data_IF_154061133947
#
_entry.id   IF_154061133947
#
_cell.length_a   1.000
_cell.length_b   1.000
_cell.length_c   1.000
_cell.angle_alpha   90.00
_cell.angle_beta   90.00
_cell.angle_gamma   90.00
#
_symmetry.space_group_name_H-M   'P 1'
#
loop_
_entity.id
_entity.type
_entity.pdbx_description
1 polymer ?
#
# COMPACT_ATOMS: atom_id res chain seq x y z
N UNK A 1 24.63 -60.24 -52.94
CA UNK A 1 25.55 -59.44 -51.68
C UNK A 1 25.28 -58.12 -51.81
N UNK A 2 24.14 -57.46 -50.57
CA UNK A 2 24.18 -56.38 -49.56
C UNK A 2 23.49 -55.12 -50.46
N UNK A 3 22.83 -55.38 -50.36
CA UNK A 3 21.73 -53.47 -50.44
C UNK A 3 22.35 -52.42 -49.61
N UNK A 4 22.87 -51.11 -50.31
CA UNK A 4 23.27 -49.93 -49.41
C UNK A 4 22.37 -48.64 -50.07
N UNK A 5 21.37 -48.54 -49.37
CA UNK A 5 20.47 -46.73 -49.38
C UNK A 5 20.98 -46.10 -48.27
N UNK A 6 21.72 -45.21 -48.79
CA UNK A 6 22.14 -44.07 -47.78
C UNK A 6 21.04 -43.20 -47.43
N UNK A 7 19.88 -43.46 -46.83
CA UNK A 7 19.01 -42.26 -46.63
C UNK A 7 19.58 -41.16 -45.21
N UNK A 8 19.87 -40.11 -45.79
CA UNK A 8 20.48 -38.72 -44.61
C UNK A 8 19.53 -38.53 -43.49
N UNK A 9 19.67 -38.81 -42.94
CA UNK A 9 18.43 -38.39 -41.68
C UNK A 9 18.73 -36.88 -41.62
N UNK A 10 17.93 -35.74 -41.81
CA UNK A 10 18.07 -34.59 -41.13
C UNK A 10 17.80 -34.06 -39.67
N UNK A 11 18.23 -33.72 -38.78
CA UNK A 11 18.31 -33.99 -37.28
C UNK A 11 17.51 -32.43 -37.41
N UNK A 12 16.35 -32.04 -37.50
CA UNK A 12 15.76 -30.60 -36.99
C UNK A 12 16.21 -30.40 -35.98
N UNK A 13 16.80 -29.84 -35.15
CA UNK A 13 17.07 -29.26 -34.07
C UNK A 13 15.61 -28.48 -33.89
N UNK A 14 14.62 -29.06 -32.68
CA UNK A 14 13.58 -28.35 -32.43
C UNK A 14 13.98 -27.90 -31.10
N UNK A 15 14.36 -26.52 -30.98
CA UNK A 15 14.75 -25.13 -29.90
C UNK A 15 12.81 -25.83 -29.08
N UNK A 16 13.14 -26.51 -28.63
CA UNK A 16 12.08 -26.71 -27.24
C UNK A 16 12.29 -25.33 -26.40
N UNK A 17 11.96 -24.42 -26.71
CA UNK A 17 11.94 -22.96 -26.12
C UNK A 17 10.83 -23.74 -24.41
N UNK A 18 11.50 -23.84 -23.45
CA UNK A 18 11.19 -23.99 -21.94
C UNK A 18 9.90 -23.06 -21.55
N UNK A 19 9.69 -23.23 -22.20
CA UNK A 19 7.69 -22.81 -21.61
C UNK A 19 7.77 -23.08 -20.00
N UNK A 20 8.56 -22.13 -19.20
CA UNK A 20 7.73 -22.28 -17.33
C UNK A 20 6.70 -21.71 -18.00
N UNK A 21 5.97 -22.42 -16.66
CA UNK A 21 4.53 -22.36 -16.65
C UNK A 21 4.56 -20.88 -15.62
N UNK A 22 3.87 -19.99 -16.13
CA UNK A 22 3.16 -18.71 -15.27
C UNK A 22 2.88 -19.32 -14.31
N UNK A 23 2.69 -18.39 -13.30
CA UNK A 23 2.18 -18.76 -11.63
C UNK A 23 0.32 -18.67 -12.34
N UNK A 24 -0.58 -19.40 -11.26
CA UNK A 24 -1.89 -19.14 -11.53
C UNK A 24 -2.07 -17.99 -11.30
N UNK A 25 -2.81 -16.57 -11.96
CA UNK A 25 -3.53 -15.56 -11.84
C UNK A 25 -4.81 -15.82 -11.66
N UNK A 26 -6.05 -14.62 -11.24
CA UNK A 26 -6.84 -14.47 -11.01
C UNK A 26 -7.18 -12.97 -10.97
N UNK A 27 -8.25 -12.02 -11.77
CA UNK A 27 -8.86 -11.17 -11.12
C UNK A 27 -9.68 -11.22 -9.55
N UNK A 28 -9.17 -10.25 -8.87
CA UNK A 28 -9.74 -10.48 -7.01
C UNK A 28 -10.10 -8.76 -6.42
N UNK A 29 -11.14 -9.05 -5.95
CA UNK A 29 -11.58 -8.08 -5.51
C UNK A 29 -10.75 -7.69 -4.19
N UNK A 30 -10.13 -6.32 -3.76
CA UNK A 30 -9.27 -6.10 -2.51
C UNK A 30 -9.93 -7.19 -1.29
N UNK A 31 -11.25 -6.59 -1.30
CA UNK A 31 -11.61 -7.28 -0.02
C UNK A 31 -11.62 -9.17 0.02
N UNK A 32 -11.56 -9.53 -0.89
CA UNK A 32 -11.60 -11.51 -1.01
C UNK A 32 -9.98 -11.44 -0.61
N UNK A 33 -9.52 -10.55 -1.38
CA UNK A 33 -7.89 -10.87 -0.97
C UNK A 33 -7.38 -10.32 0.56
N UNK A 34 -7.73 -9.44 0.96
CA UNK A 34 -7.59 -9.35 1.90
C UNK A 34 -8.16 -9.84 3.35
N UNK A 35 -9.09 -11.33 3.15
CA UNK A 35 -9.81 -11.95 3.92
C UNK A 35 -8.93 -12.61 4.78
N UNK A 36 -9.40 -12.33 5.86
CA UNK A 36 -8.52 -13.08 7.77
C UNK A 36 -9.06 -14.05 8.19
N UNK A 37 -8.52 -14.76 8.93
CA UNK A 37 -9.12 -15.80 9.95
C UNK A 37 -9.37 -14.95 10.88
N UNK A 38 -9.93 -15.56 12.36
CA UNK A 38 -10.23 -14.88 13.38
C UNK A 38 -8.66 -14.66 14.26
N UNK A 39 -7.74 -15.18 13.73
CA UNK A 39 -6.41 -15.13 14.14
C UNK A 39 -5.31 -14.01 13.80
N UNK A 40 -6.20 -12.96 12.61
CA UNK A 40 -6.10 -12.38 11.84
C UNK A 40 -4.99 -12.69 10.54
N UNK A 41 -4.72 -14.45 10.11
CA UNK A 41 -3.69 -14.55 9.70
C UNK A 41 -4.91 -14.77 7.94
N UNK A 42 -4.44 -14.72 6.99
CA UNK A 42 -4.62 -14.37 5.59
C UNK A 42 -5.06 -15.74 5.39
N UNK A 43 -6.56 -15.89 4.05
CA UNK A 43 -6.84 -17.34 4.15
C UNK A 43 -6.84 -17.08 2.61
N UNK A 44 -6.74 -15.65 1.73
CA UNK A 44 -6.60 -16.28 0.87
C UNK A 44 -5.74 -16.86 -0.04
N UNK A 45 -6.07 -18.09 -0.95
CA UNK A 45 -5.18 -19.33 -1.52
C UNK A 45 -5.06 -19.18 -2.57
N UNK A 46 -6.01 -18.77 -4.00
CA UNK A 46 -6.81 -19.54 -4.59
C UNK A 46 -5.56 -19.64 -6.08
N UNK A 47 -4.79 -18.45 -5.88
CA UNK A 47 -4.05 -18.39 -7.05
C UNK A 47 -2.30 -17.51 -6.44
N UNK A 48 -1.36 -17.92 -7.30
CA UNK A 48 -0.09 -17.59 -6.75
C UNK A 48 0.28 -16.19 -7.09
N UNK A 49 -0.68 -15.67 -8.32
CA UNK A 49 -0.48 -14.04 -8.78
C UNK A 49 -1.71 -13.68 -8.52
N UNK A 50 -2.13 -12.18 -8.33
CA UNK A 50 -3.38 -11.87 -8.38
C UNK A 50 -3.35 -10.53 -9.37
N UNK A 51 -4.96 -10.07 -9.55
CA UNK A 51 -5.33 -8.66 -10.20
C UNK A 51 -5.33 -8.31 -10.07
N UNK A 52 -5.63 -6.99 -9.14
CA UNK A 52 -6.45 -5.83 -8.64
C UNK A 52 -6.52 -4.65 -9.18
N UNK A 53 -7.86 -3.94 -9.17
CA UNK A 53 -8.09 -2.57 -9.40
C UNK A 53 -8.19 -1.52 -8.83
N UNK A 54 -7.79 -0.67 -8.93
CA UNK A 54 -7.95 0.81 -7.52
C UNK A 54 -7.33 2.08 -7.67
N UNK A 55 -8.06 2.93 -7.49
CA UNK A 55 -8.07 3.97 -6.72
C UNK A 55 -6.12 4.51 -6.19
N UNK A 56 -5.52 5.26 -6.92
CA UNK A 56 -4.42 5.63 -6.24
C UNK A 56 -4.28 6.52 -5.38
N UNK A 57 -3.98 6.20 -3.96
CA UNK A 57 -4.31 7.09 -2.57
C UNK A 57 -3.13 7.96 -2.02
N UNK A 58 -1.94 7.74 -2.71
CA UNK A 58 -0.69 8.68 -3.02
C UNK A 58 0.54 8.61 -3.35
N UNK A 59 1.06 9.57 -3.47
CA UNK A 59 2.58 9.19 -4.34
C UNK A 59 3.35 8.57 -3.45
N UNK A 60 4.28 7.24 -3.87
CA UNK A 60 5.00 6.71 -3.00
C UNK A 60 5.82 7.36 -2.44
N UNK A 61 6.97 8.21 -3.14
CA UNK A 61 7.84 9.20 -2.29
C UNK A 61 7.59 10.12 -0.89
N UNK A 62 5.82 9.88 -0.76
CA UNK A 62 5.63 10.95 0.22
C UNK A 62 5.84 10.33 1.51
N UNK A 63 5.89 8.44 1.72
CA UNK A 63 5.79 7.62 2.66
C UNK A 63 7.19 6.58 3.04
N UNK A 64 7.77 6.17 1.88
CA UNK A 64 9.22 5.21 2.67
C UNK A 64 10.10 6.06 1.53
N UNK A 65 11.14 5.92 1.96
CA UNK A 65 12.51 6.37 1.36
C UNK A 65 12.91 5.53 0.13
N UNK A 66 12.66 5.89 -1.16
CA UNK A 66 13.73 4.74 -2.31
C UNK A 66 14.52 5.69 -2.80
N UNK A 67 15.91 6.24 -1.98
CA UNK A 67 17.46 6.53 -1.91
C UNK A 67 18.33 4.73 -2.01
N UNK A 68 18.61 4.78 -3.12
CA UNK A 68 18.80 3.38 -2.85
C UNK A 68 20.17 3.40 -2.38
N UNK A 69 20.68 2.53 -1.65
CA UNK A 69 21.81 1.98 -1.11
C UNK A 69 22.56 0.23 -1.01
N UNK A 70 22.85 -0.51 -1.73
CA UNK A 70 23.51 -1.55 -1.63
C UNK A 70 25.00 -2.20 -0.78
N UNK A 71 25.14 -0.57 -0.38
CA UNK A 71 26.54 -0.69 0.48
C UNK A 71 25.84 -0.76 2.02
N UNK A 72 24.26 -1.21 2.19
CA UNK A 72 23.61 -1.46 3.29
C UNK A 72 24.40 -3.03 3.74
N UNK A 73 25.18 -3.43 4.87
CA UNK A 73 25.02 -4.63 5.37
C UNK A 73 24.73 -4.98 6.63
N UNK A 74 23.74 -3.80 7.19
CA UNK A 74 22.91 -3.97 8.48
C UNK A 74 21.74 -5.33 8.54
N UNK A 75 22.22 -6.63 9.33
CA UNK A 75 21.04 -7.36 9.29
C UNK A 75 19.85 -7.03 9.76
N UNK A 76 18.82 -7.56 9.21
CA UNK A 76 17.22 -7.01 9.80
C UNK A 76 17.07 -5.63 8.97
N UNK A 77 18.26 -5.00 8.08
CA UNK A 77 17.68 -3.86 7.71
C UNK A 77 17.46 -3.72 6.20
N UNK A 78 16.36 -3.31 5.74
CA UNK A 78 16.32 -2.95 4.13
C UNK A 78 16.89 -1.58 3.49
N UNK A 79 17.18 -1.38 2.83
CA UNK A 79 18.01 0.04 2.15
C UNK A 79 16.51 0.91 2.01
N UNK A 80 16.49 1.49 0.39
CA UNK A 80 15.40 1.65 -0.27
C UNK A 80 14.33 1.25 -0.20
N UNK A 81 12.93 1.49 0.16
CA UNK A 81 12.01 0.88 -0.20
C UNK A 81 11.08 1.88 -0.75
N UNK A 82 10.02 1.36 -1.02
CA UNK A 82 9.05 2.00 -2.32
C UNK A 82 7.37 1.02 -2.01
N UNK A 83 6.41 1.42 -1.23
CA UNK A 83 5.28 1.78 -1.37
C UNK A 83 4.54 2.42 -1.91
N UNK A 84 3.04 1.78 -2.11
CA UNK A 84 1.60 2.07 -2.90
C UNK A 84 0.29 1.46 -1.94
N UNK A 85 -0.26 2.26 -1.78
CA UNK A 85 -1.93 2.26 -1.58
C UNK A 85 -2.56 2.44 -2.68
N UNK A 86 -3.53 1.67 -3.21
CA UNK A 86 -4.89 1.78 -3.91
C UNK A 86 -5.73 1.11 -3.36
N UNK A 87 -6.85 1.61 -3.71
CA UNK A 87 -8.53 1.61 -2.65
C UNK A 87 -9.13 0.93 -3.91
N UNK A 88 -10.03 -0.06 -3.52
CA UNK A 88 -11.06 -0.53 -4.61
C UNK A 88 -12.08 0.20 -4.41
N UNK A 89 -13.15 -0.10 -5.71
CA UNK A 89 -14.75 1.16 -5.94
C UNK A 89 -15.54 0.01 -5.49
N UNK A 90 -16.48 1.14 -5.67
CA UNK A 90 -17.72 0.37 -5.49
C UNK A 90 -18.35 -0.23 -4.00
N UNK A 91 -18.80 -1.71 -4.32
CA UNK A 91 -19.04 -2.86 -3.31
C UNK A 91 -17.19 -3.31 -2.69
N UNK A 92 -16.08 -3.11 -3.55
CA UNK A 92 -15.47 -3.56 -3.03
C UNK A 92 -14.44 -2.24 -1.92
N UNK A 93 -15.02 -2.52 -0.58
CA UNK A 93 -14.33 -1.86 0.60
C UNK A 93 -13.71 -2.61 1.51
N UNK A 94 -12.34 -2.09 0.28
CA UNK A 94 -11.21 -2.24 1.17
C UNK A 94 -9.92 -2.16 0.06
N UNK A 95 -8.40 -1.97 0.48
CA UNK A 95 -7.17 -1.71 -0.31
C UNK A 95 -6.25 -2.28 -0.21
N UNK A 96 -5.73 -2.35 -0.85
CA UNK A 96 -3.85 -3.06 -1.15
C UNK A 96 -2.65 -2.12 -1.09
N UNK A 97 -1.58 -2.65 -0.41
CA UNK A 97 -0.45 -2.28 -0.45
C UNK A 97 0.24 -2.88 -1.57
N UNK A 98 1.18 -2.32 -2.35
CA UNK A 98 2.26 -2.47 -3.14
C UNK A 98 3.55 -2.49 -2.64
N UNK A 99 4.69 -3.09 -2.37
CA UNK A 99 5.54 -3.25 -2.10
C UNK A 99 6.52 -3.91 -2.51
N UNK A 100 8.02 -2.99 -2.67
CA UNK A 100 9.13 -3.21 -2.79
C UNK A 100 10.37 -2.82 -2.28
N UNK A 101 11.38 -3.37 -1.88
CA UNK A 101 12.29 -3.47 -0.91
C UNK A 101 13.77 -3.54 -1.92
N UNK A 102 14.89 -3.02 -1.37
CA UNK A 102 16.01 -3.43 -1.35
C UNK A 102 16.69 -3.88 -0.44
N UNK A 103 18.05 -4.63 -0.64
CA UNK A 103 18.35 -5.72 0.52
C UNK A 103 17.58 -6.43 1.14
N UNK A 104 16.67 -7.22 0.84
CA UNK A 104 16.09 -8.18 1.07
C UNK A 104 17.61 -9.47 2.09
N UNK A 105 17.83 -9.59 0.74
CA UNK A 105 19.31 -10.23 1.11
C UNK A 105 20.19 -9.82 2.72
N UNK A 106 19.54 -9.09 3.50
CA UNK A 106 19.50 -8.36 4.98
C UNK A 106 19.12 -9.37 5.89
N UNK A 107 17.62 -9.85 5.03
CA UNK A 107 17.11 -10.63 6.16
C UNK A 107 17.25 -12.40 6.21
N UNK A 108 17.45 -12.68 7.54
CA UNK A 108 18.30 -13.96 7.31
C UNK A 108 17.63 -15.67 6.58
N UNK A 109 16.48 -15.00 6.31
CA UNK A 109 15.74 -16.03 5.94
C UNK A 109 15.29 -16.17 3.96
N UNK A 110 16.09 -14.95 3.49
CA UNK A 110 16.05 -14.32 2.25
C UNK A 110 17.34 -15.13 1.74
N UNK A 111 17.39 -15.63 0.48
CA UNK A 111 18.60 -15.65 -0.43
C UNK A 111 19.83 -14.73 -0.73
N UNK A 112 20.62 -14.96 -0.76
CA UNK A 112 21.90 -13.78 -0.52
C UNK A 112 21.93 -12.78 -1.41
N UNK A 113 21.40 -13.51 -2.70
CA UNK A 113 20.80 -12.98 -4.07
C UNK A 113 19.92 -12.34 -4.36
N UNK A 114 18.92 -12.46 -2.93
CA UNK A 114 17.78 -11.63 -3.60
C UNK A 114 17.38 -10.09 -3.25
N UNK A 115 19.04 -10.07 -3.42
CA UNK A 115 18.71 -7.81 -3.48
C UNK A 115 19.46 -7.43 -4.35
N UNK A 116 18.59 -6.64 -4.51
CA UNK A 116 18.72 -5.34 -5.92
C UNK A 116 19.85 -4.86 -5.76
N UNK A 117 21.00 -4.48 -6.24
CA UNK A 117 22.10 -3.39 -6.68
C UNK A 117 21.42 -1.87 -6.78
N UNK A 118 22.31 -1.08 -6.89
CA UNK A 118 21.86 0.53 -6.76
C UNK A 118 21.08 0.81 -8.21
N UNK A 119 21.81 0.08 -9.01
CA UNK A 119 21.60 0.70 -10.64
C UNK A 119 20.36 -0.50 -10.49
N UNK A 120 20.01 -2.14 -10.60
CA UNK A 120 18.70 -2.53 -10.63
C UNK A 120 18.01 -1.59 -10.36
N UNK A 121 17.76 -1.31 -8.91
CA UNK A 121 16.43 -0.43 -8.09
C UNK A 121 16.08 0.23 -9.22
N UNK A 122 17.44 1.34 -9.30
CA UNK A 122 16.91 2.55 -10.33
C UNK A 122 16.21 1.97 -11.59
N UNK A 123 16.73 0.59 -11.86
CA UNK A 123 15.96 0.24 -13.52
C UNK A 123 14.22 -0.10 -13.02
N UNK A 124 14.63 -1.07 -12.01
CA UNK A 124 13.04 -1.39 -11.32
C UNK A 124 11.60 -0.13 -11.18
N UNK A 125 12.66 0.58 -10.60
CA UNK A 125 11.68 1.89 -10.11
C UNK A 125 11.25 2.43 -11.12
N UNK A 126 12.49 3.20 -12.61
CA UNK A 126 12.09 3.49 -13.83
C UNK A 126 10.94 2.82 -14.70
N UNK A 127 10.75 1.18 -14.53
CA UNK A 127 9.86 0.48 -15.04
C UNK A 127 8.39 0.37 -14.21
N UNK A 128 8.28 0.58 -13.19
CA UNK A 128 7.32 0.89 -12.38
C UNK A 128 6.35 2.40 -12.75
N UNK A 129 7.65 3.35 -12.76
CA UNK A 129 6.97 4.57 -13.29
C UNK A 129 6.37 4.55 -14.29
N UNK A 130 7.18 3.72 -15.43
CA UNK A 130 6.94 3.93 -16.76
C UNK A 130 5.79 3.73 -17.47
N UNK A 131 4.74 3.58 -16.18
CA UNK A 131 2.89 3.27 -15.89
C UNK A 131 2.41 5.14 -16.28
N UNK A 132 3.10 5.68 -15.19
CA UNK A 132 3.25 7.35 -15.36
C UNK A 132 1.32 7.68 -14.86
N UNK A 133 1.15 6.50 -13.24
CA UNK A 133 0.16 7.18 -12.41
C UNK A 133 0.36 8.18 -11.63
N UNK A 134 -0.86 8.52 -11.32
CA UNK A 134 -0.57 9.35 -10.39
C UNK A 134 -1.61 9.24 -9.48
N UNK A 135 -1.98 10.49 -8.44
CA UNK A 135 -2.59 10.07 -6.96
C UNK A 135 -4.49 10.89 -7.90
N UNK A 136 -4.95 9.24 -7.54
CA UNK A 136 -6.52 9.65 -7.52
C UNK A 136 -6.71 8.99 -9.39
N UNK A 137 -5.51 8.63 -10.21
CA UNK A 137 -5.97 7.66 -11.14
C UNK A 137 -6.30 6.45 -10.53
N UNK A 138 -6.72 5.23 -11.92
CA UNK A 138 -7.27 4.72 -11.67
C UNK A 138 -6.00 3.19 -11.96
N UNK A 139 -5.35 2.31 -11.34
CA UNK A 139 -4.52 1.25 -11.76
C UNK A 139 -5.09 0.14 -11.70
N UNK A 140 -4.47 -1.01 -12.72
CA UNK A 140 -4.57 -2.18 -12.33
C UNK A 140 -2.84 -3.08 -11.97
N UNK A 141 -3.11 -3.72 -11.01
CA UNK A 141 -1.49 -4.44 -10.44
C UNK A 141 -2.00 -5.71 -10.62
N UNK A 142 -0.80 -6.41 -11.47
CA UNK A 142 -0.58 -7.84 -11.47
C UNK A 142 0.37 -7.95 -10.80
N UNK A 143 0.25 -9.21 -9.91
CA UNK A 143 1.88 -9.63 -8.86
C UNK A 143 1.75 -11.12 -8.17
N UNK A 144 2.69 -11.28 -7.92
CA UNK A 144 2.70 -12.36 -6.59
C UNK A 144 2.80 -11.35 -5.23
N UNK A 145 2.55 -12.36 -4.48
CA UNK A 145 2.03 -11.51 -2.61
C UNK A 145 2.40 -12.21 -1.84
N UNK A 146 3.01 -11.78 -0.57
CA UNK A 146 3.06 -12.30 0.68
C UNK A 146 2.02 -11.55 1.54
N UNK A 147 2.06 -12.26 3.02
CA UNK A 147 1.70 -11.84 4.01
C UNK A 147 2.65 -10.74 5.00
N UNK A 148 2.05 -9.82 5.10
CA UNK A 148 2.88 -8.93 6.43
C UNK A 148 2.25 -8.25 7.17
N UNK A 149 1.93 -8.67 8.63
CA UNK A 149 1.24 -7.99 9.65
C UNK A 149 -0.09 -7.46 9.41
N UNK A 150 -0.47 -8.78 9.35
CA UNK A 150 -2.16 -9.01 9.31
C UNK A 150 -2.87 -8.49 7.73
N UNK A 151 -2.10 -8.24 6.51
CA UNK A 151 -2.74 -7.94 5.61
C UNK A 151 -1.24 -8.64 4.36
N UNK A 152 -1.69 -8.71 2.96
CA UNK A 152 -1.03 -9.28 2.23
C UNK A 152 -0.72 -8.00 1.28
N UNK A 153 0.03 -8.28 0.50
CA UNK A 153 1.19 -6.80 -0.05
C UNK A 153 1.55 -7.69 -1.66
N UNK A 154 1.04 -7.16 -3.15
CA UNK A 154 1.57 -7.59 -3.77
C UNK A 154 2.69 -6.96 -4.04
N UNK A 155 3.95 -8.25 -4.34
CA UNK A 155 4.84 -7.59 -4.19
C UNK A 155 6.42 -8.89 -5.36
N UNK A 156 7.37 -9.03 -5.14
CA UNK A 156 8.38 -9.40 -5.06
C UNK A 156 8.73 -11.29 -4.90
N UNK A 157 7.87 -11.34 -3.71
CA UNK A 157 8.22 -12.80 -2.86
C UNK A 157 9.60 -12.68 -2.62
N UNK A 158 10.17 -11.31 -2.12
CA UNK A 158 11.61 -11.22 -1.87
C UNK A 158 12.89 -11.37 -2.54
N UNK A 159 12.32 -11.46 -4.03
CA UNK A 159 12.92 -11.90 -5.12
C UNK A 159 13.19 -11.15 -6.06
N UNK A 160 14.79 -10.44 -6.43
CA UNK A 160 14.82 -9.78 -7.83
C UNK A 160 14.75 -10.29 -8.94
N UNK A 161 14.11 -11.79 -9.01
CA UNK A 161 14.14 -12.65 -10.59
C UNK A 161 13.34 -11.37 -11.52
N UNK A 162 13.39 -11.76 -12.85
CA UNK A 162 12.44 -10.10 -14.01
C UNK A 162 11.44 -11.57 -13.70
N UNK A 163 10.70 -12.58 -13.28
CA UNK A 163 10.08 -13.27 -13.46
C UNK A 163 8.72 -13.21 -12.56
N UNK A 164 9.29 -12.23 -10.98
CA UNK A 164 8.92 -12.16 -10.03
C UNK A 164 8.11 -10.84 -10.02
N UNK A 165 8.86 -10.07 -10.83
CA UNK A 165 8.12 -8.50 -11.42
C UNK A 165 6.65 -8.28 -11.26
N UNK A 166 6.27 -7.25 -10.52
CA UNK A 166 4.54 -7.12 -10.29
C UNK A 166 4.42 -6.17 -11.89
N UNK A 167 3.09 -6.07 -12.31
CA UNK A 167 2.97 -4.76 -13.25
C UNK A 167 1.96 -3.82 -12.79
N UNK A 168 2.35 -2.87 -13.01
CA UNK A 168 1.52 -1.76 -12.83
C UNK A 168 0.61 -1.04 -14.27
N UNK A 169 -0.70 -1.02 -14.45
CA UNK A 169 -1.16 -0.11 -15.74
C UNK A 169 -2.04 0.86 -15.06
N UNK A 170 -1.91 1.98 -16.11
CA UNK A 170 -3.02 2.70 -16.11
C UNK A 170 -4.19 2.52 -16.70
N UNK A 171 -4.97 2.20 -16.03
CA UNK A 171 -6.60 2.07 -16.30
C UNK A 171 -7.31 3.53 -16.94
N UNK A 172 -7.45 4.38 -16.06
CA UNK A 172 -8.11 5.74 -16.43
C UNK A 172 -7.59 6.75 -15.30
N UNK A 173 -7.01 7.98 -16.18
CA UNK A 173 -6.38 9.06 -15.30
C UNK A 173 -7.41 10.29 -14.86
N UNK A 174 -7.08 10.50 -13.32
CA UNK A 174 -7.76 11.52 -13.00
C UNK A 174 -9.57 11.14 -12.37
N UNK A 175 -9.66 10.14 -12.26
CA UNK A 175 -10.72 9.60 -11.85
C UNK A 175 -11.21 10.37 -10.51
N UNK A 176 -10.16 10.76 -9.80
CA UNK A 176 -10.09 11.91 -8.08
C UNK A 176 -10.14 10.33 -7.24
N UNK A 177 -9.78 11.23 -6.14
CA UNK A 177 -9.41 9.77 -5.12
C UNK A 177 -10.64 10.14 -4.46
N UNK A 178 -10.97 9.05 -4.06
CA UNK A 178 -12.78 8.25 -2.93
C UNK A 178 -12.63 9.57 -1.86
N UNK A 179 -13.72 10.04 -1.66
CA UNK A 179 -13.98 10.84 -0.63
C UNK A 179 -13.49 10.37 0.39
N UNK A 180 -12.82 10.25 1.64
CA UNK A 180 -12.64 9.65 2.55
C UNK A 180 -14.10 9.48 3.19
N UNK A 181 -14.14 8.08 4.24
CA UNK A 181 -15.09 7.32 4.85
C UNK A 181 -15.09 8.53 6.38
N UNK A 182 -16.39 9.28 6.75
CA UNK A 182 -15.99 9.30 8.07
C UNK A 182 -16.28 7.79 8.91
N UNK A 183 -15.31 8.32 9.69
CA UNK A 183 -15.34 6.84 10.93
C UNK A 183 -14.45 8.00 11.85
N UNK A 184 -15.34 7.28 13.49
CA UNK A 184 -15.35 7.74 15.01
C UNK A 184 -14.28 6.72 15.39
N UNK A 185 -13.89 7.11 16.85
CA UNK A 185 -13.07 5.94 17.28
C UNK A 185 -13.87 5.02 17.77
N UNK A 186 -15.30 5.11 18.04
CA UNK A 186 -15.94 3.96 18.84
C UNK A 186 -16.22 3.10 17.35
N UNK A 187 -15.78 3.52 16.06
CA UNK A 187 -15.93 2.43 15.33
C UNK A 187 -14.46 1.47 15.19
N UNK A 188 -13.63 1.89 15.45
CA UNK A 188 -12.27 1.07 15.35
C UNK A 188 -12.06 0.62 16.68
N UNK A 189 -12.69 1.25 17.84
CA UNK A 189 -12.01 0.99 19.30
C UNK A 189 -13.07 0.27 20.44
N UNK A 190 -13.08 -0.45 21.06
CA UNK A 190 -14.48 -0.73 21.71
C UNK A 190 -14.24 0.20 23.00
N UNK A 191 -15.13 -0.34 24.31
CA UNK A 191 -15.12 0.83 25.49
C UNK A 191 -13.76 0.88 26.27
N UNK A 192 -12.85 -0.41 26.12
CA UNK A 192 -11.40 -0.08 26.76
C UNK A 192 -10.27 0.40 26.17
N UNK A 193 -10.66 0.65 25.08
CA UNK A 193 -9.73 1.21 24.25
C UNK A 193 -8.90 0.34 23.42
N UNK A 194 -9.60 -0.55 22.96
CA UNK A 194 -9.15 -1.79 22.43
C UNK A 194 -9.28 -2.12 21.05
N UNK A 195 -8.77 -2.23 19.98
CA UNK A 195 -8.66 -2.19 18.42
C UNK A 195 -9.87 -3.07 17.89
N UNK A 196 -11.16 -2.49 17.61
CA UNK A 196 -12.72 -3.71 17.26
C UNK A 196 -11.72 -4.73 16.02
N UNK A 197 -11.06 -5.33 16.24
CA UNK A 197 -10.81 -6.49 15.12
C UNK A 197 -12.10 -7.61 14.69
N UNK A 198 -12.26 -7.49 13.13
CA UNK A 198 -13.77 -8.08 12.34
C UNK A 198 -12.64 -9.35 11.38
N UNK A 199 -13.05 -10.19 11.31
CA UNK A 199 -12.32 -11.07 10.27
C UNK A 199 -13.43 -11.27 9.31
N UNK A 200 -14.77 -10.99 9.62
CA UNK A 200 -15.51 -11.02 8.26
C UNK A 200 -15.61 -9.52 7.36
N UNK A 201 -14.39 -8.46 7.87
CA UNK A 201 -14.78 -6.99 7.70
C UNK A 201 -15.82 -6.10 7.45
N UNK A 202 -17.14 -6.40 8.29
CA UNK A 202 -18.27 -5.48 7.64
C UNK A 202 -17.96 -4.78 9.29
N UNK A 203 -17.08 -4.22 10.24
CA UNK A 203 -17.01 -3.41 11.06
C UNK A 203 -15.60 -3.51 11.87
N UNK A 204 -15.13 -2.40 12.30
CA UNK A 204 -14.02 -2.28 12.98
C UNK A 204 -12.85 -1.71 11.98
N UNK A 205 -11.21 -1.73 12.89
CA UNK A 205 -10.56 -1.65 11.56
C UNK A 205 -10.48 -2.24 10.76
N UNK A 206 -10.22 -3.55 10.31
CA UNK A 206 -10.75 -4.23 8.94
C UNK A 206 -11.52 -4.20 7.89
N UNK A 207 -12.50 -3.82 8.41
CA UNK A 207 -13.44 -2.98 7.37
C UNK A 207 -12.43 -1.51 6.31
N UNK A 208 -11.98 -0.97 6.85
CA UNK A 208 -11.26 0.05 6.58
C UNK A 208 -9.82 -0.11 6.20
N UNK A 209 -8.84 -1.04 6.20
CA UNK A 209 -7.91 -1.19 6.01
C UNK A 209 -7.52 -0.98 4.20
N UNK A 210 -6.16 -0.47 4.67
CA UNK A 210 -5.68 0.35 3.14
C UNK A 210 -6.71 1.29 2.40
N UNK A 211 -7.90 2.16 3.30
CA UNK A 211 -9.15 2.69 2.73
C UNK A 211 -8.19 4.38 3.18
N UNK A 212 -8.98 5.17 2.48
CA UNK A 212 -9.12 6.63 2.60
C UNK A 212 -10.48 6.99 4.07
N UNK A 213 -9.88 7.05 5.24
CA UNK A 213 -10.81 7.90 5.94
C UNK A 213 -10.76 9.10 6.58
N UNK A 214 -11.67 9.67 7.58
CA UNK A 214 -11.70 11.12 8.40
C UNK A 214 -12.15 10.66 9.35
N UNK A 215 -11.61 11.59 10.25
CA UNK A 215 -11.43 11.31 11.92
C UNK A 215 -11.75 12.56 12.22
N UNK A 216 -13.13 13.13 12.85
CA UNK A 216 -13.32 14.45 13.28
C UNK A 216 -12.93 14.59 14.72
N UNK A 217 -12.58 15.78 15.24
CA UNK A 217 -12.89 16.73 16.11
C UNK A 217 -11.76 15.97 17.25
N UNK A 218 -10.73 15.47 16.79
CA UNK A 218 -9.53 15.17 18.24
C UNK A 218 -8.70 15.69 17.96
N UNK A 219 -7.70 15.67 18.93
CA UNK A 219 -6.69 16.52 19.16
C UNK A 219 -5.23 15.77 19.45
N UNK A 220 -4.17 15.90 19.15
CA UNK A 220 -2.57 15.49 19.15
C UNK A 220 -2.76 14.97 20.84
N UNK A 221 -2.59 14.19 21.10
CA UNK A 221 -2.16 13.64 22.59
C UNK A 221 -0.59 14.59 23.16
N UNK A 222 0.44 14.39 22.22
CA UNK A 222 1.73 14.89 22.06
C UNK A 222 2.44 15.13 21.30
N UNK A 223 2.46 16.43 20.46
CA UNK A 223 3.37 16.67 19.66
C UNK A 223 5.12 16.53 19.28
N UNK A 224 5.41 15.53 20.36
CA UNK A 224 6.88 15.25 20.52
C UNK A 224 7.28 14.68 19.18
N UNK A 225 6.42 13.61 18.70
CA UNK A 225 6.39 12.95 17.36
C UNK A 225 6.52 13.42 16.33
N UNK A 226 6.65 14.68 16.16
CA UNK A 226 6.34 15.11 14.86
C UNK A 226 7.21 15.81 14.19
N UNK A 227 7.76 15.06 12.94
CA UNK A 227 8.68 15.03 11.58
C UNK A 227 8.09 13.73 11.09
N UNK A 228 9.13 13.79 9.86
CA UNK A 228 9.19 12.62 8.42
C UNK A 228 8.92 11.49 9.48
N UNK A 229 8.18 10.39 8.92
CA UNK A 229 8.14 8.90 9.97
C UNK A 229 8.20 9.14 11.03
N UNK A 230 7.61 10.23 11.70
CA UNK A 230 6.91 10.83 12.81
C UNK A 230 5.89 9.90 13.80
N UNK A 231 5.61 9.46 14.98
CA UNK A 231 4.86 8.69 15.19
C UNK A 231 3.81 9.35 16.15
N UNK A 232 2.60 9.79 15.91
CA UNK A 232 1.80 10.50 17.14
C UNK A 232 0.64 9.85 17.42
N UNK A 233 -0.17 9.99 18.82
CA UNK A 233 -1.15 9.48 18.82
C UNK A 233 -2.59 10.88 18.89
N UNK A 234 -3.59 10.57 18.31
CA UNK A 234 -4.68 11.03 18.64
C UNK A 234 -5.96 10.48 19.51
N UNK A 235 -6.38 11.92 19.99
CA UNK A 235 -7.91 11.45 20.84
C UNK A 235 -8.63 12.52 20.91
N UNK A 236 -9.99 11.48 21.16
CA UNK A 236 -11.33 12.29 21.17
C UNK A 236 -11.56 12.56 22.71
N UNK A 237 -10.46 12.65 23.60
CA UNK A 237 -10.57 12.75 25.18
C UNK A 237 -11.31 11.45 26.05
N UNK A 238 -11.85 10.63 25.29
CA UNK A 238 -11.94 9.29 25.69
C UNK A 238 -10.91 7.98 25.29
N UNK A 239 -10.96 8.03 23.93
CA UNK A 239 -10.14 6.99 23.39
C UNK A 239 -9.33 7.18 22.72
N UNK A 240 -8.02 6.64 22.36
CA UNK A 240 -6.78 7.22 21.76
C UNK A 240 -6.52 5.94 20.09
N UNK A 241 -6.00 7.04 18.98
CA UNK A 241 -5.88 6.36 18.14
C UNK A 241 -4.54 6.81 17.60
N UNK A 242 -3.22 5.44 16.93
CA UNK A 242 -1.94 5.77 16.71
C UNK A 242 -1.77 7.00 15.38
N UNK A 243 -1.21 7.59 15.06
CA UNK A 243 -0.81 8.17 13.48
C UNK A 243 0.20 8.15 13.20
N UNK A 244 0.62 7.57 12.08
CA UNK A 244 1.80 7.72 10.95
C UNK A 244 2.21 8.19 10.10
N UNK A 245 3.06 9.42 10.46
CA UNK A 245 3.44 10.43 9.40
C UNK A 245 4.48 9.83 8.46
N UNK A 246 4.09 9.95 7.11
CA UNK A 246 4.80 10.06 5.94
C UNK A 246 5.99 11.17 6.19
N UNK A 247 6.94 11.23 5.05
CA UNK A 247 8.04 11.86 4.80
C UNK A 247 7.58 12.91 3.67
N UNK A 248 6.35 13.32 3.11
CA UNK A 248 5.94 14.62 2.62
C UNK A 248 6.52 15.82 2.85
N UNK A 249 6.75 17.02 1.95
CA UNK A 249 7.41 17.79 2.14
C UNK A 249 6.83 18.85 3.14
N UNK A 250 5.38 18.87 3.89
CA UNK A 250 4.74 19.73 4.87
C UNK A 250 5.05 19.27 6.44
N UNK A 251 5.81 18.09 6.07
CA UNK A 251 5.71 17.40 7.61
C UNK A 251 7.25 17.60 7.52
N UNK A 252 8.21 18.43 8.56
CA UNK A 252 9.39 18.32 8.95
C UNK A 252 9.29 19.31 10.63
N UNK A 253 10.56 19.21 10.99
CA UNK A 253 11.19 19.90 12.30
C UNK A 253 10.59 21.22 12.35
N UNK A 254 9.56 21.93 12.58
CA UNK A 254 8.90 23.01 13.31
C UNK A 254 7.69 23.35 12.19
N UNK A 255 7.04 22.35 11.77
CA UNK A 255 5.89 22.66 10.93
C UNK A 255 4.70 22.49 11.30
N UNK A 256 4.84 21.77 12.77
CA UNK A 256 3.53 21.78 13.59
C UNK A 256 2.98 22.79 13.85
N UNK A 257 1.76 22.49 13.88
CA UNK A 257 0.98 24.10 13.63
C UNK A 257 -0.33 23.68 13.89
N UNK A 258 -0.70 22.52 14.11
CA UNK A 258 -2.49 22.05 14.27
C UNK A 258 -2.72 22.79 15.63
N UNK A 259 -3.82 23.26 15.53
CA UNK A 259 -5.04 23.49 16.39
C UNK A 259 -5.15 22.28 17.90
N UNK A 260 -5.52 22.92 18.30
CA UNK A 260 -5.97 22.22 20.00
C UNK A 260 -6.74 20.80 19.31
N UNK A 261 -8.24 21.46 18.78
CA UNK A 261 -8.95 20.25 18.08
C UNK A 261 -8.96 20.30 15.98
N UNK A 262 -8.90 19.39 15.98
CA UNK A 262 -8.61 18.91 14.10
C UNK A 262 -9.20 17.88 13.84
N UNK A 263 -9.52 17.58 12.23
CA UNK A 263 -9.31 16.25 11.79
C UNK A 263 -8.84 15.67 10.88
N UNK A 264 -8.37 14.38 11.28
CA UNK A 264 -7.13 13.95 10.47
C UNK A 264 -7.89 12.80 9.74
N UNK A 265 -7.19 13.33 8.00
CA UNK A 265 -7.95 12.15 6.55
C UNK A 265 -6.26 11.14 6.58
N UNK A 266 -6.51 10.28 6.79
CA UNK A 266 -4.96 9.38 6.14
C UNK A 266 -6.03 7.70 5.70
N UNK A 267 -5.07 6.86 5.62
CA UNK A 267 -5.04 5.93 4.92
C UNK A 267 -4.90 4.72 6.39
N UNK A 268 -6.33 4.14 6.85
CA UNK A 268 -6.12 3.19 7.77
C UNK A 268 -5.29 2.11 7.48
N UNK A 269 -4.04 1.87 8.41
CA UNK A 269 -3.03 0.76 7.97
C UNK A 269 -2.97 -0.07 9.34
N UNK A 270 -2.32 -1.65 8.83
CA UNK A 270 -1.78 -2.53 9.93
C UNK A 270 -0.27 -2.43 9.66
N UNK A 271 0.62 -2.29 11.24
CA UNK A 271 1.76 -2.62 11.19
C UNK A 271 1.92 -3.06 12.59
N UNK A 272 1.21 -4.02 13.39
CA UNK A 272 1.33 -4.37 14.71
C UNK A 272 1.92 -6.39 14.35
N UNK A 273 2.79 -6.90 14.96
CA UNK A 273 3.44 -8.01 15.08
C UNK A 273 2.11 -8.77 15.24
N UNK A 274 0.96 -8.45 16.53
CA UNK A 274 0.04 -9.43 16.64
C UNK A 274 -1.27 -8.56 15.54
N UNK A 275 -1.55 -9.71 14.60
CA UNK A 275 -2.48 -9.95 13.11
C UNK A 275 -4.06 -9.50 13.29
N UNK A 276 -3.93 -9.20 15.19
CA UNK A 276 -5.21 -8.15 15.32
C UNK A 276 -5.60 -7.06 16.05
N UNK A 277 -4.28 -6.44 15.70
CA UNK A 277 -3.81 -5.57 16.57
C UNK A 277 -2.97 -4.69 15.79
N UNK A 278 -2.51 -3.52 16.32
CA UNK A 278 -1.46 -2.92 15.42
C UNK A 278 -2.07 -1.67 14.43
N UNK A 279 -3.61 -1.20 14.22
CA UNK A 279 -3.62 -0.52 13.81
C UNK A 279 -3.22 1.02 13.84
N UNK A 280 -3.11 1.84 12.81
CA UNK A 280 -2.83 2.82 12.64
C UNK A 280 -3.32 3.83 11.34
N UNK A 281 -3.46 5.42 11.51
CA UNK A 281 -3.38 6.34 10.83
C UNK A 281 -2.33 6.58 9.71
N UNK A 282 -2.16 6.20 8.72
CA UNK A 282 -1.44 6.78 7.98
C UNK A 282 -1.30 8.44 7.29
N UNK A 283 -1.02 9.08 7.62
CA UNK A 283 -1.09 10.73 6.89
C UNK A 283 0.27 11.00 6.20
N UNK A 284 0.12 10.57 5.06
CA UNK A 284 1.84 10.94 3.67
C UNK A 284 2.22 12.50 4.00
N UNK A 285 1.45 13.18 4.10
CA UNK A 285 1.89 14.65 3.63
C UNK A 285 1.17 15.33 4.82
N UNK A 286 0.93 16.69 4.85
CA UNK A 286 0.52 18.38 5.14
C UNK A 286 0.53 19.22 4.52
N UNK A 287 -0.12 20.59 4.29
CA UNK A 287 0.16 21.28 3.53
C UNK A 287 -0.22 22.47 4.54
N UNK A 288 -0.12 22.44 5.84
CA UNK A 288 0.29 23.83 7.22
C UNK A 288 -0.74 23.73 6.96
N UNK A 289 -2.03 23.75 6.92
CA UNK A 289 -3.26 24.45 6.81
C UNK A 289 -3.57 24.63 8.49
N UNK A 290 -3.31 24.15 9.57
CA UNK A 290 -3.84 24.04 11.02
C UNK A 290 -5.02 23.51 11.31
N UNK A 291 -6.34 22.83 10.30
CA UNK A 291 -7.24 22.09 11.07
C UNK A 291 -7.34 21.32 10.28
N UNK A 292 -6.67 20.43 9.53
CA UNK A 292 -7.14 19.37 9.26
C UNK A 292 -5.34 18.56 8.87
N UNK A 293 -5.33 17.66 9.56
CA UNK A 293 -3.83 16.98 9.34
C UNK A 293 -4.17 15.87 8.19
N UNK A 294 -3.80 16.27 6.57
CA UNK A 294 -3.74 15.82 6.07
C UNK A 294 -2.93 15.84 5.01
N UNK A 295 -2.77 15.09 3.93
CA UNK A 295 -2.15 15.95 2.53
C UNK A 295 -3.18 16.58 1.53
N UNK A 296 -2.29 17.70 0.99
CA UNK A 296 -3.43 18.27 0.16
C UNK A 296 -4.67 17.80 -0.40
N UNK A 297 -4.37 16.95 -1.59
CA UNK A 297 -5.46 16.11 -2.16
C UNK A 297 -6.45 14.91 -1.27
N UNK A 298 -6.03 14.76 0.11
CA UNK A 298 -7.43 14.15 0.61
C UNK A 298 -7.92 14.79 0.92
N UNK A 299 -7.72 15.81 1.48
CA UNK A 299 -8.33 17.33 2.19
C UNK A 299 -9.12 17.83 0.80
N UNK A 300 -8.57 18.26 -0.19
CA UNK A 300 -9.54 18.48 -1.45
C UNK A 300 -10.34 17.17 -1.70
N UNK A 301 -10.32 16.33 -1.71
CA UNK A 301 -11.46 14.94 -1.70
C UNK A 301 -12.47 15.35 -1.00
N UNK A 302 -12.22 15.30 0.32
CA UNK A 302 -13.15 15.91 1.45
C UNK A 302 -14.13 17.06 1.08
N UNK A 303 -14.02 17.93 0.15
CA UNK A 303 -14.53 19.20 0.08
C UNK A 303 -15.18 19.09 -1.33
N UNK A 304 -14.87 18.01 -2.28
CA UNK A 304 -15.60 17.47 -3.69
C UNK A 304 -17.13 17.65 -3.36
N UNK A 305 -17.55 17.46 -2.24
CA UNK A 305 -19.69 17.52 -2.26
C UNK A 305 -19.99 19.08 -1.95
N UNK A 306 -18.82 20.14 -2.02
CA UNK A 306 -19.71 21.49 -1.21
C UNK A 306 -19.56 22.18 -2.78
N UNK A 307 -20.44 21.94 -3.62
CA UNK A 307 -21.02 22.72 -4.92
C UNK A 307 -22.11 23.27 -4.10
N UNK A 308 -21.83 24.88 -3.13
CA UNK A 308 -23.42 25.26 -3.47
C UNK A 308 -23.79 26.07 -4.89
N UNK A 309 -25.19 25.01 -5.23
CA UNK A 309 -25.30 25.84 -6.15
C UNK A 309 -25.94 27.12 -5.58
N UNK A 310 -25.12 28.58 -6.29
CA UNK A 310 -25.93 29.70 -6.01
C UNK A 310 -27.52 29.67 -7.09
N UNK A 311 -28.25 30.14 -6.32
CA UNK A 311 -29.71 30.14 -6.62
C UNK A 311 -29.53 31.00 -7.45
N UNK A 312 -29.93 30.89 -8.93
CA UNK A 312 -30.67 31.67 -9.80
C UNK A 312 -31.54 32.66 -9.38
N UNK A 313 -31.16 34.04 -9.52
CA UNK A 313 -31.89 35.28 -9.58
C UNK A 313 -32.80 35.51 -10.74
N UNK A 314 -33.85 35.16 -10.44
CA UNK A 314 -34.84 35.33 -11.55
C UNK A 314 -35.15 36.97 -12.19
#
# INVERSE_FOLDING_TARGET
MRNALLAGVLIGWVLAGSLWAQGSVADVAHREFQAVNAAGELTYAATEMVTLEGIVLHNPGDMLDPTPDDGMTQMYNLAAQWQLFFQGEGDDVSGTAIFMGQMYNNLPWVSPDGGYSNEEWVAELTRLNAAQFSVGDRIRVTGYFLSYKGKNNINEQHSNDPQRDFTIELVEKGVGLPKPELVTLDDLKDDLDQFIFDPAREVGCERYQARLVKIEGVSVVDPAGWGPHGKLTITDGVKTFPVKLGRGNGIYAGSYNLDETLDVIGILNQEGTNLVDGYELYVVNYDGNGQVLAAPEHRLADQTDEVVEEPVAE
#
